data_IF_516131537687
#
_entry.id   IF_516131537687
#
_cell.length_a   1.000
_cell.length_b   1.000
_cell.length_c   1.000
_cell.angle_alpha   90.00
_cell.angle_beta   90.00
_cell.angle_gamma   90.00
#
_symmetry.space_group_name_H-M   'P 1'
#
loop_
_entity.id
_entity.type
_entity.pdbx_description
1 polymer ?
#
# COMPACT_ATOMS: atom_id res chain seq x y z
N UNK A 1 3.74 10.49 -26.22
CA UNK A 1 2.91 11.02 -25.57
C UNK A 1 2.34 9.80 -24.29
N UNK A 2 2.07 10.07 -23.14
CA UNK A 2 1.98 9.87 -22.05
C UNK A 2 0.99 8.55 -22.12
N UNK A 3 0.57 7.12 -21.53
CA UNK A 3 -0.41 6.73 -21.58
C UNK A 3 -1.81 6.69 -21.01
N UNK A 4 -2.91 6.70 -21.11
CA UNK A 4 -4.11 6.88 -20.77
C UNK A 4 -4.18 7.04 -19.19
N UNK A 5 -3.76 5.53 -18.89
CA UNK A 5 -3.32 5.03 -17.44
C UNK A 5 -2.43 5.89 -16.94
N UNK A 6 -0.73 6.68 -17.53
CA UNK A 6 -0.06 7.42 -17.00
C UNK A 6 -0.93 9.07 -16.39
N UNK A 7 -1.40 9.33 -17.37
CA UNK A 7 -2.51 10.66 -17.32
C UNK A 7 -3.41 10.65 -16.14
N UNK A 8 -3.92 9.86 -16.06
CA UNK A 8 -4.93 8.98 -14.81
C UNK A 8 -4.41 9.23 -13.67
N UNK A 9 -3.33 8.29 -13.77
CA UNK A 9 -2.05 8.21 -12.18
C UNK A 9 -2.26 9.51 -11.81
N UNK A 10 -1.21 10.34 -12.97
CA UNK A 10 -0.95 11.41 -12.06
C UNK A 10 -2.34 12.49 -11.65
N UNK A 11 -3.23 12.23 -11.89
CA UNK A 11 -4.15 12.99 -10.87
C UNK A 11 -4.24 13.07 -9.54
N UNK A 12 -3.62 11.75 -9.24
CA UNK A 12 -4.43 11.27 -8.05
C UNK A 12 -2.73 11.16 -6.79
N UNK A 13 -1.46 10.93 -7.76
CA UNK A 13 -0.35 10.91 -6.65
C UNK A 13 -0.24 12.37 -5.60
N UNK A 14 0.55 11.98 -4.83
CA UNK A 14 0.99 12.53 -3.86
C UNK A 14 1.81 13.71 -3.82
N UNK A 15 1.70 14.86 -3.64
CA UNK A 15 2.71 15.92 -3.66
C UNK A 15 3.67 15.76 -2.65
N UNK A 16 3.25 15.19 -1.37
CA UNK A 16 3.72 15.43 0.00
C UNK A 16 3.97 13.54 0.10
N UNK A 17 5.16 13.13 0.54
CA UNK A 17 5.85 11.80 0.21
C UNK A 17 6.99 11.41 1.76
N UNK A 18 6.45 11.15 2.76
CA UNK A 18 7.14 10.60 3.96
C UNK A 18 8.48 10.24 2.81
N UNK A 19 10.10 10.91 3.89
CA UNK A 19 11.17 10.25 3.25
C UNK A 19 11.19 8.55 3.08
N UNK A 20 10.67 7.65 4.16
CA UNK A 20 10.43 6.35 4.82
C UNK A 20 8.77 6.27 4.71
N UNK A 21 9.03 4.53 4.36
CA UNK A 21 7.23 4.14 4.18
C UNK A 21 7.64 2.74 4.62
N UNK A 22 6.97 2.00 5.57
CA UNK A 22 6.84 0.39 5.95
C UNK A 22 6.27 -0.66 4.98
N UNK A 23 6.72 -1.73 4.70
CA UNK A 23 5.98 -2.83 4.76
C UNK A 23 5.64 -4.21 5.55
N UNK A 24 4.92 -4.56 5.86
CA UNK A 24 4.95 -5.90 6.46
C UNK A 24 5.22 -6.99 5.52
N UNK A 25 5.70 -7.62 5.28
CA UNK A 25 5.64 -8.85 4.76
C UNK A 25 5.84 -10.20 6.00
N UNK A 26 5.00 -10.95 5.44
CA UNK A 26 4.88 -12.57 6.61
C UNK A 26 4.71 -13.83 5.56
N UNK A 27 4.24 -14.88 6.13
CA UNK A 27 3.64 -15.80 5.31
C UNK A 27 3.20 -16.20 3.96
N UNK A 28 1.76 -15.53 4.66
CA UNK A 28 0.29 -15.17 3.75
C UNK A 28 0.89 -13.88 2.87
N UNK A 29 2.23 -13.47 2.92
CA UNK A 29 2.19 -12.28 1.89
C UNK A 29 3.50 -11.72 1.43
N UNK A 30 4.19 -12.55 0.80
CA UNK A 30 5.83 -12.26 1.05
C UNK A 30 5.92 -11.29 -0.71
N UNK A 31 4.76 -11.12 -1.35
CA UNK A 31 5.27 -10.29 -2.84
C UNK A 31 5.26 -9.19 -2.36
N UNK A 32 6.23 -8.07 -3.43
CA UNK A 32 6.21 -7.11 -3.18
C UNK A 32 5.84 -6.41 -4.87
N UNK A 33 5.01 -6.94 -5.00
CA UNK A 33 3.83 -7.04 -6.83
C UNK A 33 3.17 -6.80 -6.37
N UNK A 34 2.19 -5.90 -7.46
CA UNK A 34 0.82 -6.17 -7.17
C UNK A 34 0.47 -7.38 -8.12
N UNK A 35 -0.93 -7.45 -7.54
CA UNK A 35 -1.97 -9.29 -8.32
C UNK A 35 -2.18 -8.82 -9.65
N UNK A 36 -2.54 -7.71 -10.25
CA UNK A 36 -2.69 -7.40 -11.14
C UNK A 36 -1.67 -6.16 -11.60
N UNK A 37 -1.70 -5.76 -13.37
CA UNK A 37 -0.99 -4.65 -14.21
C UNK A 37 -2.02 -3.54 -14.08
N UNK A 38 -1.42 -2.04 -14.00
CA UNK A 38 -2.68 -1.32 -14.43
C UNK A 38 -3.15 -1.05 -15.60
N UNK A 39 -4.39 -0.56 -15.82
CA UNK A 39 -5.30 -0.90 -16.80
C UNK A 39 -6.35 0.10 -17.18
N UNK A 40 -6.24 1.30 -16.45
CA UNK A 40 -7.20 2.77 -16.56
C UNK A 40 -7.30 2.88 -17.47
N UNK A 41 -8.41 3.32 -18.03
CA UNK A 41 -9.00 4.15 -19.29
C UNK A 41 -10.03 5.02 -19.13
N UNK A 42 -10.21 5.19 -17.74
CA UNK A 42 -11.01 6.60 -17.45
C UNK A 42 -10.70 6.51 -16.12
N UNK A 43 -10.84 7.79 -15.22
CA UNK A 43 -10.62 8.13 -13.78
C UNK A 43 -11.39 6.86 -12.90
N UNK A 44 -12.81 6.80 -12.80
CA UNK A 44 -13.58 6.13 -12.94
C UNK A 44 -12.77 4.34 -12.39
N UNK A 45 -12.37 4.11 -13.39
CA UNK A 45 -11.21 2.68 -13.29
C UNK A 45 -10.29 2.64 -12.14
N UNK A 46 -9.99 4.03 -11.51
CA UNK A 46 -8.51 3.66 -10.66
C UNK A 46 -9.63 3.97 -9.27
N UNK A 47 -10.49 4.78 -9.70
CA UNK A 47 -10.92 4.62 -8.11
C UNK A 47 -11.75 3.80 -7.66
N UNK A 48 -12.27 2.90 -8.58
CA UNK A 48 -12.58 1.15 -8.33
C UNK A 48 -11.63 0.61 -7.68
N UNK A 49 -10.77 0.36 -8.46
CA UNK A 49 -9.59 -0.25 -7.94
C UNK A 49 -8.44 0.29 -6.64
N UNK A 50 -9.32 1.30 -6.22
CA UNK A 50 -8.71 1.25 -4.48
C UNK A 50 -9.63 1.23 -4.02
N UNK A 51 -10.55 1.81 -4.03
CA UNK A 51 -12.27 0.88 -3.19
C UNK A 51 -12.19 -0.68 -2.68
N UNK A 52 -11.66 -1.59 -4.38
CA UNK A 52 -11.43 -2.93 -4.06
C UNK A 52 -10.73 -3.02 -3.38
N UNK A 53 -9.11 -2.56 -2.99
CA UNK A 53 -7.76 -2.67 -2.90
C UNK A 53 -8.04 -2.54 -1.20
N UNK A 54 -8.90 -1.53 -0.70
CA UNK A 54 -9.81 -1.10 0.58
C UNK A 54 -10.83 -1.74 1.28
N UNK A 55 -11.18 -3.00 0.49
CA UNK A 55 -12.16 -3.84 0.93
C UNK A 55 -11.24 -5.06 0.78
N UNK A 56 -10.95 -5.42 2.04
CA UNK A 56 -9.59 -6.58 2.55
C UNK A 56 -10.30 -8.04 2.16
N UNK A 57 -11.25 -8.22 1.97
CA UNK A 57 -11.78 -9.46 2.02
C UNK A 57 -12.28 -9.87 0.06
N UNK A 58 -11.96 -8.56 -0.48
CA UNK A 58 -11.73 -8.86 -1.69
C UNK A 58 -10.85 -9.67 -2.60
N UNK A 59 -11.62 -10.69 -3.27
CA UNK A 59 -10.10 -11.79 -4.20
C UNK A 59 -9.86 -10.59 -5.33
N UNK A 60 -10.96 -9.53 -5.80
CA UNK A 60 -10.12 -9.13 -7.09
C UNK A 60 -8.57 -8.56 -6.88
N UNK A 61 -7.94 -9.12 -7.88
CA UNK A 61 -6.58 -8.64 -8.31
C UNK A 61 -6.28 -7.21 -8.29
N UNK A 62 -5.68 -6.61 -7.47
CA UNK A 62 -5.64 -5.11 -7.69
C UNK A 62 -4.09 -4.72 -7.87
N UNK A 63 -3.87 -3.32 -8.62
CA UNK A 63 -2.69 -3.06 -8.97
C UNK A 63 -2.09 -2.01 -8.42
N UNK A 64 -2.20 -2.26 -6.79
CA UNK A 64 -1.52 -1.39 -5.38
C UNK A 64 -0.68 -2.48 -4.66
N UNK A 65 0.31 -1.73 -4.08
CA UNK A 65 0.54 -2.87 -3.08
C UNK A 65 0.63 -1.96 -1.79
N UNK A 66 0.15 -1.88 -0.88
CA UNK A 66 -0.20 -1.12 0.27
C UNK A 66 1.02 -0.85 1.23
N UNK A 67 1.30 0.12 1.49
CA UNK A 67 2.15 0.84 2.90
C UNK A 67 1.92 1.38 4.00
N UNK A 68 3.03 1.42 4.92
CA UNK A 68 2.59 2.47 5.85
C UNK A 68 3.29 3.63 6.35
N UNK A 69 2.69 4.70 6.24
CA UNK A 69 3.40 5.67 6.71
C UNK A 69 3.75 5.85 8.22
N UNK A 70 3.39 5.14 8.88
CA UNK A 70 3.84 5.38 10.70
C UNK A 70 4.75 3.74 10.63
N UNK A 71 5.60 3.46 11.77
CA UNK A 71 6.37 2.77 11.77
C UNK A 71 5.41 2.27 13.21
N UNK A 72 5.13 2.89 13.90
CA UNK A 72 4.40 2.02 15.28
C UNK A 72 3.21 1.31 14.48
N UNK A 73 2.51 2.02 13.99
CA UNK A 73 1.23 1.45 13.30
C UNK A 73 1.58 0.11 12.51
N UNK A 74 2.76 0.31 11.34
CA UNK A 74 2.88 -1.47 10.70
C UNK A 74 3.20 -2.13 11.72
N UNK A 75 4.55 -1.90 13.00
CA UNK A 75 4.69 -2.99 13.78
C UNK A 75 3.59 -3.32 14.77
N UNK A 76 2.63 -3.18 15.05
CA UNK A 76 1.45 -3.35 15.88
C UNK A 76 0.33 -3.97 15.11
N UNK A 77 0.67 -3.84 13.63
CA UNK A 77 -0.10 -4.22 12.21
C UNK A 77 0.69 -6.00 12.30
N UNK A 78 1.99 -6.25 12.05
CA UNK A 78 2.84 -7.22 12.51
C UNK A 78 2.80 -8.08 13.82
N UNK A 79 2.57 -7.30 14.67
CA UNK A 79 2.53 -8.63 15.86
C UNK A 79 0.99 -9.14 15.97
N UNK A 80 0.04 -8.03 15.27
CA UNK A 80 -1.59 -8.77 15.13
C UNK A 80 -1.51 -9.59 14.57
N UNK A 81 -0.37 -10.15 13.11
CA UNK A 81 -0.42 -11.12 12.24
C UNK A 81 -0.03 -12.22 13.00
N UNK A 82 0.95 -11.81 13.69
CA UNK A 82 2.16 -12.68 14.44
C UNK A 82 0.54 -13.59 15.79
N UNK A 83 0.23 -12.87 16.09
CA UNK A 83 -0.97 -13.31 17.27
C UNK A 83 -2.24 -14.08 16.68
N UNK A 84 -2.42 -14.00 15.25
CA UNK A 84 -3.46 -14.58 14.10
C UNK A 84 -2.70 -15.96 13.54
N UNK A 85 -1.51 -16.41 14.52
CA UNK A 85 -0.31 -17.48 14.07
C UNK A 85 -0.10 -17.11 12.61
N UNK A 86 0.31 -15.93 11.86
CA UNK A 86 1.24 -16.13 11.12
C UNK A 86 2.38 -16.09 11.44
N UNK A 87 3.51 -16.41 10.46
CA UNK A 87 4.74 -16.47 10.71
C UNK A 87 5.66 -15.50 9.78
N UNK A 88 6.78 -15.70 10.08
CA UNK A 88 8.12 -15.28 9.01
C UNK A 88 7.74 -13.70 8.99
N UNK A 89 6.81 -12.95 10.39
CA UNK A 89 6.80 -11.39 9.96
C UNK A 89 8.03 -10.64 9.44
N UNK A 90 8.31 -9.64 8.70
CA UNK A 90 9.06 -8.74 8.77
C UNK A 90 8.84 -7.08 8.36
N UNK A 91 8.99 -6.45 9.01
CA UNK A 91 8.93 -5.11 8.71
C UNK A 91 10.17 -4.49 8.08
N UNK A 92 9.52 -4.57 6.60
CA UNK A 92 10.33 -3.66 5.67
C UNK A 92 10.49 -2.06 5.87
N UNK A 93 12.03 -1.66 5.87
CA UNK A 93 11.54 0.33 5.57
C UNK A 93 12.19 0.26 4.03
N UNK A 94 10.85 1.40 3.62
CA UNK A 94 11.23 1.29 2.14
C UNK A 94 11.63 2.95 2.15
N UNK A 95 12.76 3.32 1.06
CA UNK A 95 12.68 4.76 0.70
C UNK A 95 11.84 5.14 -0.13
N UNK A 96 10.97 6.12 -0.09
CA UNK A 96 10.16 6.24 -0.89
C UNK A 96 10.73 7.12 -2.09
N UNK A 97 11.10 8.03 -2.11
CA UNK A 97 11.93 8.47 -3.39
C UNK A 97 12.48 7.11 -4.56
N UNK A 98 12.42 6.15 -4.34
CA UNK A 98 12.73 4.79 -4.90
C UNK A 98 11.51 3.86 -5.42
N UNK A 99 10.57 4.55 -5.26
CA UNK A 99 9.21 3.85 -5.63
C UNK A 99 8.67 4.56 -6.69
N UNK A 100 7.72 3.68 -7.69
CA UNK A 100 7.13 4.47 -8.12
C UNK A 100 5.86 5.24 -7.59
N UNK A 101 4.76 5.69 -8.39
CA UNK A 101 3.82 6.40 -8.40
C UNK A 101 2.98 6.10 -6.96
N UNK A 102 3.23 6.47 -5.72
CA UNK A 102 2.44 6.94 -4.75
C UNK A 102 1.15 7.60 -4.69
N UNK A 103 -0.10 7.19 -3.83
CA UNK A 103 -0.96 7.53 -3.43
C UNK A 103 -1.30 7.29 -2.05
N UNK A 104 -1.62 8.44 -1.37
CA UNK A 104 -2.35 8.43 0.42
C UNK A 104 -3.55 8.19 0.23
N UNK A 105 -4.19 6.87 0.88
CA UNK A 105 -5.14 6.95 1.38
C UNK A 105 -6.07 7.31 1.42
N UNK A 106 -5.89 8.14 2.36
CA UNK A 106 -6.55 9.60 3.47
C UNK A 106 -7.04 10.56 2.28
N UNK A 107 -6.49 11.24 1.51
CA UNK A 107 -6.47 11.86 0.35
C UNK A 107 -7.03 11.58 -0.82
N UNK A 108 -7.39 10.31 -0.82
CA UNK A 108 -8.23 9.82 -2.17
C UNK A 108 -9.77 9.59 -1.54
N UNK A 109 -9.78 9.11 -0.15
CA UNK A 109 -10.70 9.20 0.75
C UNK A 109 -11.78 10.24 0.60
N UNK A 110 -10.97 11.50 1.44
CA UNK A 110 -11.03 13.01 1.45
C UNK A 110 -11.24 13.71 0.42
N UNK A 111 -10.51 13.80 -0.48
CA UNK A 111 -10.66 14.50 -1.67
C UNK A 111 -10.81 13.93 -2.81
N UNK A 112 -10.61 13.07 -3.01
CA UNK A 112 -11.18 12.08 -4.28
C UNK A 112 -12.50 11.01 -4.46
N UNK A 113 -13.24 11.37 -3.51
CA UNK A 113 -14.92 10.43 -2.96
C UNK A 113 -14.39 9.11 -3.39
N UNK A 114 -13.12 8.54 -2.86
CA UNK A 114 -12.68 7.04 -2.79
C UNK A 114 -13.89 6.16 -1.81
N UNK A 115 -14.73 5.33 -1.88
CA UNK A 115 -15.42 5.13 -0.98
C UNK A 115 -14.67 3.94 -0.32
N UNK A 116 -15.08 3.38 1.00
CA UNK A 116 -14.62 2.07 2.06
C UNK A 116 -15.09 2.20 3.06
N UNK A 117 -15.63 1.21 3.76
CA UNK A 117 -16.05 0.30 5.05
C UNK A 117 -15.22 0.67 5.92
N UNK A 118 -13.65 0.37 5.68
CA UNK A 118 -12.79 0.66 6.94
C UNK A 118 -13.23 2.05 7.54
N UNK A 119 -12.91 1.77 9.12
CA UNK A 119 -12.73 3.05 9.80
C UNK A 119 -11.36 3.70 9.75
N UNK A 120 -11.05 4.74 9.50
CA UNK A 120 -10.45 5.91 9.33
C UNK A 120 -8.92 5.41 10.08
N UNK A 121 -8.81 5.21 10.80
CA UNK A 121 -7.62 4.81 11.83
C UNK A 121 -6.67 3.74 10.94
N UNK A 122 -7.03 2.99 10.09
CA UNK A 122 -7.03 1.73 9.69
C UNK A 122 -6.14 2.09 8.09
N UNK A 123 -6.33 3.07 8.04
CA UNK A 123 -6.33 3.32 6.80
C UNK A 123 -5.85 5.14 6.44
N UNK A 124 -5.73 5.70 8.12
CA UNK A 124 -5.08 7.12 7.41
C UNK A 124 -3.89 7.82 7.41
N UNK A 125 -3.01 6.31 7.27
CA UNK A 125 -1.49 6.47 7.41
C UNK A 125 -0.82 5.42 6.20
N UNK A 126 -1.70 4.31 5.26
CA UNK A 126 -1.56 4.22 4.38
C UNK A 126 -1.48 4.81 3.09
N UNK A 127 -0.40 4.54 2.21
CA UNK A 127 -0.01 4.49 0.68
C UNK A 127 -0.26 3.40 0.29
N UNK A 128 -0.52 3.22 -1.19
CA UNK A 128 -0.54 3.00 -1.90
C UNK A 128 0.84 3.03 -3.14
N UNK A 129 1.20 2.00 -3.27
CA UNK A 129 2.46 2.23 -4.29
C UNK A 129 1.95 0.86 -5.54
N UNK A 130 2.09 2.03 -6.63
CA UNK A 130 1.57 1.44 -8.19
C UNK A 130 2.35 0.16 -8.59
N UNK A 131 2.19 -0.96 -8.85
CA UNK A 131 2.37 -1.91 -9.65
C UNK A 131 4.11 -3.04 -8.58
N UNK A 132 4.37 -2.49 -8.20
CA UNK A 132 5.81 -2.68 -7.23
C UNK A 132 6.61 -1.99 -6.15
N UNK A 133 7.10 -2.52 -5.22
CA UNK A 133 8.23 -2.21 -4.22
C UNK A 133 9.55 -2.39 -4.66
N UNK A 134 10.26 -1.90 -5.47
CA UNK A 134 11.79 -2.49 -5.96
C UNK A 134 12.39 -2.83 -5.15
N UNK A 135 12.90 -3.77 -5.06
CA UNK A 135 13.76 -4.74 -4.06
C UNK A 135 14.90 -3.71 -3.20
N UNK A 136 15.30 -2.46 -4.45
CA UNK A 136 16.12 -1.56 -4.28
C UNK A 136 16.18 0.13 -3.23
N UNK A 137 14.71 -0.04 -3.34
CA UNK A 137 13.79 0.59 -2.21
C UNK A 137 13.94 -0.06 -0.95
N UNK A 138 14.05 -1.06 -0.88
CA UNK A 138 14.18 -1.71 0.67
C UNK A 138 15.61 -1.28 1.45
N UNK A 139 15.73 -0.10 2.92
CA UNK A 139 16.80 0.15 3.00
C UNK A 139 17.04 -0.49 4.07
N UNK A 140 16.23 -1.44 5.15
CA UNK A 140 16.21 -2.27 6.23
C UNK A 140 15.34 -3.25 5.89
N UNK A 141 15.53 -4.17 7.37
CA UNK A 141 14.40 -5.19 7.73
C UNK A 141 14.68 -5.41 9.31
N UNK A 142 13.44 -5.33 9.77
CA UNK A 142 13.52 -5.79 10.83
C UNK A 142 12.54 -7.05 11.24
N UNK A 143 13.32 -8.23 11.76
CA UNK A 143 12.28 -9.41 11.94
C UNK A 143 11.31 -9.23 13.01
N UNK A 144 10.16 -9.55 13.24
CA UNK A 144 9.04 -9.19 14.60
C UNK A 144 9.10 -10.50 14.95
N UNK A 145 9.07 -10.39 16.22
CA UNK A 145 8.90 -11.67 16.61
C UNK A 145 8.06 -11.59 18.44
N UNK A 146 7.07 -12.47 18.78
CA UNK A 146 6.85 -12.16 19.70
C UNK A 146 7.23 -12.46 21.09
N UNK A 147 7.25 -11.39 22.02
CA UNK A 147 8.02 -11.22 22.75
C UNK A 147 7.68 -12.70 24.31
N UNK A 148 8.14 -13.48 24.18
CA UNK A 148 8.27 -14.67 24.97
C UNK A 148 7.67 -14.60 26.46
#
# INVERSE_FOLDING_TARGET
>A
MPSTTAKIVAQYECDQIPSKLYRVRYSGNQSLKSRCRPAFTVSNDFKTAVEQHLTWCSCEPTPFVSLFGDQNHAMNWAHHLLEHGYHDVVLLEIDSSRLGPLFRVRDLVTNHKVQTTLPEYMYQDEYLVLRKIPRRSIINKISVELEK
#
